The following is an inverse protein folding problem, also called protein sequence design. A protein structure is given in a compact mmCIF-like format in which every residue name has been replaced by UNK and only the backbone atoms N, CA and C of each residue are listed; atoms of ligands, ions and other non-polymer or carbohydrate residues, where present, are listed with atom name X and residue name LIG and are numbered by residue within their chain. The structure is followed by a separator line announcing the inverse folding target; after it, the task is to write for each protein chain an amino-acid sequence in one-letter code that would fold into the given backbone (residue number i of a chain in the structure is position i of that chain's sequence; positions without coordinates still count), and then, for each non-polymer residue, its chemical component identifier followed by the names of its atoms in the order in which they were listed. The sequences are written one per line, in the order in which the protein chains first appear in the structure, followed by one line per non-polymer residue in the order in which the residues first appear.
data_IF_640888713580
#
_entry.id   IF_640888713580
#
_cell.length_a   1.000
_cell.length_b   1.000
_cell.length_c   1.000
_cell.angle_alpha   90.00
_cell.angle_beta   90.00
_cell.angle_gamma   90.00
#
_symmetry.space_group_name_H-M   'P 1'
#
loop_
_entity.id
_entity.type
_entity.pdbx_description
1 polymer ?
#
# COMPACT_ATOMS: atom_id res chain seq x y z
N UNK A 1 -10.06 -32.60 74.94
CA UNK A 1 -10.74 -32.90 73.63
C UNK A 1 -10.67 -32.42 72.92
N UNK A 2 -10.94 -32.77 71.24
CA UNK A 2 -10.20 -32.66 69.94
C UNK A 2 -11.18 -30.80 69.81
N UNK A 3 -10.39 -30.23 68.54
CA UNK A 3 -11.05 -30.09 67.43
C UNK A 3 -12.36 -28.65 67.50
N UNK A 4 -11.73 -27.31 66.83
CA UNK A 4 -12.10 -26.93 65.01
C UNK A 4 -11.26 -26.01 64.41
N UNK A 5 -10.54 -26.26 63.76
CA UNK A 5 -9.63 -25.09 62.72
C UNK A 5 -10.75 -25.30 62.01
N UNK A 6 -10.89 -24.09 61.64
CA UNK A 6 -11.36 -23.41 60.41
C UNK A 6 -10.59 -22.47 59.46
N UNK A 7 -10.43 -23.28 58.07
CA UNK A 7 -9.50 -22.39 56.99
C UNK A 7 -11.00 -22.03 55.89
N UNK A 8 -10.55 -20.48 55.92
CA UNK A 8 -11.66 -19.72 54.78
C UNK A 8 -10.90 -18.89 54.28
N UNK A 9 -9.81 -18.99 53.56
CA UNK A 9 -9.95 -19.09 52.18
C UNK A 9 -9.47 -17.45 51.86
N UNK A 10 -7.86 -17.50 51.41
CA UNK A 10 -7.51 -15.89 51.29
C UNK A 10 -7.79 -16.43 49.27
N UNK A 11 -9.11 -15.31 48.82
CA UNK A 11 -8.57 -14.97 47.47
C UNK A 11 -7.75 -14.40 46.98
N UNK A 12 -6.94 -15.29 46.44
CA UNK A 12 -5.67 -14.46 45.55
C UNK A 12 -6.11 -13.97 44.19
N UNK A 13 -6.67 -12.58 44.26
CA UNK A 13 -7.04 -11.66 42.65
C UNK A 13 -5.91 -11.49 41.84
N UNK A 14 -5.19 -12.57 41.29
CA UNK A 14 -4.16 -12.05 40.34
C UNK A 14 -4.63 -11.17 39.17
N UNK A 15 -4.29 -9.66 39.62
CA UNK A 15 -4.47 -9.08 38.40
C UNK A 15 -3.62 -9.11 37.39
N UNK A 16 -3.75 -10.15 36.19
CA UNK A 16 -2.76 -10.22 35.34
C UNK A 16 -3.37 -8.51 34.59
N UNK A 17 -2.12 -7.94 34.19
CA UNK A 17 -1.72 -6.69 33.25
C UNK A 17 -1.63 -7.64 31.93
N UNK A 18 -2.73 -7.55 31.51
CA UNK A 18 -2.37 -7.77 30.05
C UNK A 18 -2.16 -6.58 29.29
N UNK A 19 -0.69 -6.59 29.24
CA UNK A 19 -0.07 -5.36 28.58
C UNK A 19 -0.51 -5.78 27.50
N UNK A 20 -0.82 -4.13 26.52
CA UNK A 20 -1.50 -4.42 25.26
C UNK A 20 0.00 -4.82 24.49
N UNK A 21 -0.42 -6.16 23.60
CA UNK A 21 0.68 -7.06 22.68
C UNK A 21 0.48 -5.76 21.38
N UNK A 22 0.90 -5.15 21.08
CA UNK A 22 1.71 -3.89 20.31
C UNK A 22 1.37 -4.61 19.08
N UNK A 23 0.12 -5.27 18.48
CA UNK A 23 0.06 -5.69 16.83
C UNK A 23 0.90 -4.79 16.36
N UNK A 24 1.66 -4.79 15.62
CA UNK A 24 2.55 -3.64 14.63
C UNK A 24 1.27 -3.19 13.79
N UNK A 25 0.56 -1.77 13.22
CA UNK A 25 0.04 -1.37 12.85
C UNK A 25 -0.03 -2.45 10.97
N UNK A 26 -0.64 -3.48 10.99
CA UNK A 26 -0.64 -4.35 9.57
C UNK A 26 -1.35 -2.72 9.07
N UNK A 27 0.22 -2.41 8.10
CA UNK A 27 -0.46 -1.59 7.12
C UNK A 27 -1.30 -1.50 6.26
N UNK A 28 -2.11 -0.71 6.27
CA UNK A 28 -3.92 -0.83 5.78
C UNK A 28 -4.11 -0.12 4.63
N UNK A 29 -2.80 -0.57 3.71
CA UNK A 29 -2.84 -0.11 2.07
C UNK A 29 -1.24 -0.68 2.01
N UNK A 30 -1.67 -1.63 0.37
CA UNK A 30 -0.35 -1.94 0.01
C UNK A 30 0.09 -1.24 -1.60
N UNK A 31 0.90 -1.19 -1.75
CA UNK A 31 1.42 -1.13 -3.49
C UNK A 31 1.92 -2.43 -4.18
N UNK A 32 1.52 -2.84 -4.87
CA UNK A 32 1.70 -4.10 -5.53
C UNK A 32 2.51 -3.87 -7.12
N UNK A 33 3.36 -4.28 -7.59
CA UNK A 33 3.58 -3.85 -9.21
C UNK A 33 3.99 -5.67 -9.73
N UNK A 34 3.32 -5.79 -10.96
CA UNK A 34 2.91 -6.79 -11.73
C UNK A 34 4.05 -6.16 -13.21
N UNK A 35 4.49 -7.32 -13.90
CA UNK A 35 4.31 -7.21 -15.41
C UNK A 35 3.31 -7.15 -16.19
N UNK A 36 3.30 -6.07 -16.96
CA UNK A 36 2.35 -6.45 -18.28
C UNK A 36 2.15 -7.36 -18.66
N UNK A 37 0.79 -7.89 -19.36
CA UNK A 37 0.18 -8.58 -20.30
C UNK A 37 1.33 -9.20 -21.50
N UNK A 38 1.43 -7.96 -22.17
CA UNK A 38 2.87 -8.27 -23.22
C UNK A 38 3.67 -6.56 -22.68
N UNK A 39 5.21 -6.45 -22.99
CA UNK A 39 6.04 -6.24 -23.08
C UNK A 39 5.27 -4.57 -23.98
N UNK A 40 5.31 -3.43 -22.78
CA UNK A 40 4.90 -2.14 -23.84
C UNK A 40 3.05 -1.62 -24.05
N UNK A 41 2.59 -3.10 -23.73
CA UNK A 41 1.21 -3.11 -23.76
C UNK A 41 0.81 -2.47 -22.12
N UNK A 42 0.72 -0.98 -22.14
CA UNK A 42 0.22 -0.57 -20.83
C UNK A 42 -1.33 -0.24 -20.76
N UNK A 43 -2.56 -0.75 -21.73
CA UNK A 43 -3.80 -0.40 -22.06
C UNK A 43 -4.22 -1.69 -21.08
N UNK A 44 -3.70 -2.70 -20.72
CA UNK A 44 -4.15 -3.83 -20.06
C UNK A 44 -3.53 -3.46 -18.63
N UNK A 45 -3.19 -2.76 -18.33
CA UNK A 45 -2.75 -2.60 -16.92
C UNK A 45 -4.30 -1.92 -16.16
N UNK A 46 -4.70 -1.25 -16.81
CA UNK A 46 -6.46 -0.78 -16.27
C UNK A 46 -7.08 -1.79 -15.91
N UNK A 47 -7.77 -2.88 -16.42
CA UNK A 47 -8.43 -3.83 -16.22
C UNK A 47 -7.91 -4.85 -15.08
N UNK A 48 -6.93 -4.37 -14.25
CA UNK A 48 -6.64 -4.58 -12.90
C UNK A 48 -7.33 -4.66 -11.82
N UNK A 49 -7.61 -3.15 -12.39
CA UNK A 49 -8.80 -2.74 -11.16
C UNK A 49 -10.33 -3.65 -11.36
N UNK A 50 -10.46 -4.61 -11.98
CA UNK A 50 -11.58 -5.52 -11.84
C UNK A 50 -11.30 -6.72 -10.71
N UNK A 51 -10.02 -6.60 -10.40
CA UNK A 51 -9.32 -7.36 -9.34
C UNK A 51 -10.05 -7.06 -8.18
N UNK A 52 -11.08 -8.07 -7.32
CA UNK A 52 -11.99 -7.80 -6.68
C UNK A 52 -11.06 -7.14 -5.18
N UNK A 53 -9.78 -8.49 -4.87
CA UNK A 53 -9.09 -8.57 -3.31
C UNK A 53 -7.56 -9.46 -4.57
N UNK A 54 -6.99 -8.55 -3.48
CA UNK A 54 -5.24 -8.78 -3.45
C UNK A 54 -5.12 -9.22 -1.95
N UNK A 55 -5.89 -10.17 -1.62
CA UNK A 55 -5.28 -10.82 0.25
C UNK A 55 -4.82 -12.12 0.19
N UNK A 56 -3.50 -11.64 0.11
CA UNK A 56 -2.63 -13.09 1.05
C UNK A 56 -2.19 -14.03 0.00
N UNK A 57 -2.89 -13.36 -1.45
CA UNK A 57 -2.12 -14.12 -3.13
C UNK A 57 -1.78 -13.17 -3.36
N UNK A 58 -0.26 -13.67 -4.34
CA UNK A 58 0.35 -13.03 -5.12
C UNK A 58 0.57 -13.04 -6.10
N UNK A 59 -0.83 -14.67 -6.49
CA UNK A 59 -1.00 -14.40 -8.11
C UNK A 59 -2.47 -14.00 -8.25
N UNK A 60 -2.38 -13.41 -9.60
CA UNK A 60 -3.37 -13.00 -10.18
C UNK A 60 -4.29 -13.53 -11.14
N UNK A 61 -5.63 -13.81 -11.65
CA UNK A 61 -6.11 -14.40 -12.06
C UNK A 61 -5.79 -15.24 -13.52
N UNK A 62 -5.02 -13.84 -14.01
CA UNK A 62 -4.20 -14.64 -15.51
C UNK A 62 -3.12 -15.25 -15.47
N UNK A 63 -2.18 -15.96 -13.94
CA UNK A 63 -1.40 -16.51 -13.42
C UNK A 63 -0.34 -15.69 -13.54
N UNK A 64 -0.22 -14.05 -13.61
CA UNK A 64 0.96 -13.46 -13.20
C UNK A 64 0.88 -13.11 -11.73
N UNK A 65 2.24 -13.15 -11.13
CA UNK A 65 2.53 -12.56 -10.21
C UNK A 65 2.50 -11.14 -9.46
N UNK A 66 1.71 -10.70 -8.35
CA UNK A 66 2.39 -9.31 -8.10
C UNK A 66 3.50 -9.31 -7.46
N UNK A 67 4.43 -8.66 -7.19
CA UNK A 67 5.29 -8.36 -5.84
C UNK A 67 4.75 -7.35 -5.33
N UNK A 68 4.89 -7.72 -4.06
CA UNK A 68 4.71 -6.47 -3.35
C UNK A 68 5.63 -4.99 -3.01
N UNK A 69 5.59 -4.25 -3.03
CA UNK A 69 6.53 -3.14 -2.89
C UNK A 69 6.54 -2.66 -1.07
N UNK A 70 7.97 -3.48 -0.51
CA UNK A 70 8.10 -3.58 0.78
C UNK A 70 8.86 -2.43 1.51
N UNK A 71 9.68 -1.50 -0.03
CA UNK A 71 10.67 -0.85 0.34
C UNK A 71 10.09 0.37 1.20
N UNK A 72 10.83 1.58 1.61
CA UNK A 72 10.60 2.32 2.13
C UNK A 72 10.36 3.75 0.94
N UNK A 73 8.82 4.11 0.68
CA UNK A 73 8.58 4.72 0.04
C UNK A 73 7.20 6.12 -0.12
N UNK A 74 6.93 6.87 -1.02
CA UNK A 74 6.06 7.81 -0.52
C UNK A 74 4.60 8.23 -1.62
N UNK A 75 3.89 7.70 -1.82
CA UNK A 75 2.93 7.90 -3.01
C UNK A 75 1.89 9.61 -2.62
N UNK A 76 2.44 10.57 -2.92
CA UNK A 76 1.83 11.52 -3.34
C UNK A 76 0.25 11.47 -3.98
N UNK A 77 -0.64 12.12 -3.78
CA UNK A 77 -1.84 12.30 -4.44
C UNK A 77 -2.59 13.15 -4.68
N UNK A 78 -3.89 13.76 -5.04
CA UNK A 78 -4.37 15.53 -4.70
C UNK A 78 -4.97 15.68 -3.15
N UNK A 79 -5.21 14.21 -2.50
CA UNK A 79 -5.54 14.67 -1.47
C UNK A 79 -4.59 14.47 -0.15
N UNK A 80 -3.19 14.08 -0.81
CA UNK A 80 -2.44 14.05 0.69
C UNK A 80 -0.88 12.94 0.37
N UNK A 81 -0.93 12.36 0.93
CA UNK A 81 0.59 11.44 0.98
C UNK A 81 0.57 10.17 1.54
N UNK A 82 0.67 9.09 1.28
CA UNK A 82 0.65 8.32 1.20
C UNK A 82 2.22 7.26 2.19
N UNK A 83 2.36 7.11 3.07
CA UNK A 83 3.96 6.95 3.88
C UNK A 83 4.02 5.51 4.11
N UNK A 84 5.10 4.97 3.65
CA UNK A 84 5.63 3.28 4.01
C UNK A 84 6.78 3.96 4.58
N UNK A 85 7.25 3.68 5.65
CA UNK A 85 8.68 3.45 6.07
C UNK A 85 9.54 2.61 5.83
N UNK A 86 9.12 0.98 5.28
CA UNK A 86 9.37 0.21 4.54
C UNK A 86 9.33 -1.56 5.57
N UNK A 87 9.28 -2.21 4.94
CA UNK A 87 9.27 -3.87 5.79
C UNK A 87 10.57 -4.05 6.77
N UNK A 88 10.38 -5.08 7.30
CA UNK A 88 11.80 -5.80 8.27
C UNK A 88 12.56 -6.37 7.32
N UNK A 89 11.74 -7.18 6.35
CA UNK A 89 12.12 -7.98 5.06
C UNK A 89 12.89 -6.55 4.12
N UNK A 90 14.39 -6.31 4.53
CA UNK A 90 14.94 -5.56 3.09
C UNK A 90 15.07 -6.40 2.45
N UNK A 91 14.47 -7.02 1.66
CA UNK A 91 14.75 -7.66 0.36
C UNK A 91 14.77 -6.39 -0.81
N UNK A 92 15.48 -5.73 -0.95
CA UNK A 92 16.34 -4.29 -1.58
C UNK A 92 16.20 -4.73 -2.80
N UNK A 93 15.15 -4.12 -3.54
CA UNK A 93 15.02 -4.38 -5.20
C UNK A 93 15.54 -5.57 -5.58
N UNK A 94 14.21 -6.56 -5.62
CA UNK A 94 14.00 -7.62 -6.82
C UNK A 94 13.53 -6.20 -8.19
N UNK A 95 14.84 -6.07 -8.95
CA UNK A 95 14.54 -4.58 -9.43
C UNK A 95 13.54 -5.11 -10.55
N UNK A 96 12.29 -4.42 -9.83
CA UNK A 96 10.81 -4.50 -11.20
C UNK A 96 11.59 -2.70 -12.31
N UNK A 97 11.11 -3.55 -13.24
CA UNK A 97 11.35 -2.86 -14.05
C UNK A 97 10.31 -1.38 -14.09
N UNK A 98 10.46 -0.51 -13.80
CA UNK A 98 9.86 0.73 -13.15
C UNK A 98 8.64 1.08 -14.16
N UNK A 99 9.68 1.08 -15.67
CA UNK A 99 8.64 1.62 -16.80
C UNK A 99 7.74 0.76 -17.35
N UNK A 100 7.75 -0.55 -17.17
CA UNK A 100 7.41 -1.65 -18.15
C UNK A 100 6.34 -2.56 -16.43
N UNK A 101 5.80 -2.05 -15.65
CA UNK A 101 4.89 -2.41 -14.74
C UNK A 101 3.72 -1.61 -14.65
N UNK A 102 2.95 -2.60 -14.48
CA UNK A 102 1.49 -2.11 -14.15
C UNK A 102 1.60 -1.94 -12.22
N UNK A 103 0.64 -1.09 -11.93
CA UNK A 103 0.61 -1.18 -10.31
C UNK A 103 -0.78 -1.13 -10.11
N UNK A 104 -0.98 -1.96 -8.97
CA UNK A 104 -2.27 -2.04 -7.96
C UNK A 104 -1.70 -1.70 -6.31
N UNK A 105 -2.84 -0.35 -6.61
CA UNK A 105 -2.66 -0.03 -4.98
C UNK A 105 -4.13 -0.61 -4.18
N UNK A 106 -3.76 -1.07 -3.14
CA UNK A 106 -4.79 -1.58 -2.27
C UNK A 106 -4.79 -0.98 -1.09
N UNK A 107 -6.36 -0.82 -0.42
CA UNK A 107 -6.71 -0.79 0.79
C UNK A 107 -7.29 -1.60 1.52
N UNK A 108 -7.06 -1.90 2.47
CA UNK A 108 -7.54 -3.16 3.53
C UNK A 108 -7.84 -4.51 2.65
N UNK A 109 -6.83 -4.40 1.51
CA UNK A 109 -6.51 -5.95 0.31
C UNK A 109 -7.74 -5.62 -0.48
N UNK A 110 -8.80 -4.59 -0.71
CA UNK A 110 -9.19 -3.91 -2.06
C UNK A 110 -8.41 -3.26 -2.86
N UNK A 111 -8.44 -3.29 -4.28
CA UNK A 111 -8.43 -2.40 -4.76
C UNK A 111 -8.38 -0.85 -5.05
N UNK A 112 -8.09 -0.19 -4.99
CA UNK A 112 -8.58 1.05 -4.96
C UNK A 112 -8.26 1.97 -6.74
N UNK A 113 -6.89 1.40 -7.04
CA UNK A 113 -6.50 2.39 -7.79
C UNK A 113 -5.50 1.42 -8.70
N UNK A 114 -5.36 1.03 -10.29
CA UNK A 114 -4.66 0.28 -10.79
C UNK A 114 -4.41 1.29 -12.04
N UNK A 115 -3.36 0.35 -12.77
CA UNK A 115 -2.76 1.23 -14.22
C UNK A 115 -1.04 1.16 -14.78
N UNK A 116 -0.72 1.93 -14.89
CA UNK A 116 0.67 1.87 -15.17
C UNK A 116 1.26 2.47 -14.48
N UNK A 117 2.71 2.37 -14.41
CA UNK A 117 3.78 2.83 -13.75
C UNK A 117 4.92 3.37 -14.75
N UNK A 118 5.01 5.02 -15.03
CA UNK A 118 5.29 5.78 -16.49
C UNK A 118 6.07 7.19 -15.91
N UNK A 119 6.73 7.54 -17.17
CA UNK A 119 7.23 9.13 -16.55
C UNK A 119 6.03 10.35 -16.86
N UNK A 120 6.45 11.32 -16.34
CA UNK A 120 5.69 12.31 -16.43
C UNK A 120 4.83 12.87 -17.52
N UNK A 121 6.06 12.84 -18.92
CA UNK A 121 5.40 13.09 -19.93
C UNK A 121 4.39 12.04 -20.77
N UNK A 122 4.72 10.46 -20.29
CA UNK A 122 4.08 10.04 -20.51
C UNK A 122 2.19 9.80 -20.54
N UNK A 123 2.48 10.33 -18.89
CA UNK A 123 1.66 9.96 -18.03
C UNK A 123 -0.11 10.56 -18.95
N UNK A 124 0.30 12.35 -19.44
CA UNK A 124 -0.47 12.71 -20.50
C UNK A 124 -1.38 12.34 -21.03
N UNK A 125 -0.89 11.08 -21.80
CA UNK A 125 -1.52 10.54 -22.84
C UNK A 125 -2.58 9.11 -22.47
N UNK A 126 -1.88 8.68 -21.31
CA UNK A 126 -3.36 7.63 -20.65
C UNK A 126 -4.27 8.06 -20.39
N UNK A 127 -5.24 7.19 -20.91
CA UNK A 127 -6.65 7.12 -19.96
C UNK A 127 -7.57 6.52 -18.95
N UNK A 128 -5.70 6.11 -18.37
CA UNK A 128 -6.57 4.90 -16.95
C UNK A 128 -5.40 5.84 -15.84
N UNK A 129 -5.74 5.53 -14.68
CA UNK A 129 -4.85 5.66 -13.22
C UNK A 129 -3.30 5.46 -13.97
N UNK A 130 -2.46 6.69 -12.90
CA UNK A 130 -0.69 6.21 -13.71
C UNK A 130 -0.06 6.67 -12.55
N UNK A 131 0.70 6.19 -12.22
CA UNK A 131 2.01 5.97 -10.94
C UNK A 131 3.34 6.75 -11.97
N UNK A 132 3.67 7.85 -11.27
CA UNK A 132 4.83 8.13 -11.98
C UNK A 132 5.81 8.39 -10.82
N UNK A 133 7.21 8.18 -10.98
CA UNK A 133 8.32 8.14 -10.42
C UNK A 133 8.80 9.54 -9.95
N UNK A 134 8.73 10.03 -9.02
CA UNK A 134 9.44 11.60 -8.57
C UNK A 134 11.20 11.58 -8.13
N UNK A 135 11.52 10.94 -7.51
CA UNK A 135 12.87 10.45 -7.25
C UNK A 135 12.68 9.18 -6.66
N UNK A 136 14.10 8.06 -7.31
CA UNK A 136 14.33 7.10 -7.17
C UNK A 136 16.03 7.32 -6.54
N UNK A 137 16.22 8.36 -6.04
CA UNK A 137 17.49 8.62 -5.58
C UNK A 137 18.15 7.23 -4.50
N UNK A 138 19.60 6.39 -4.93
CA UNK A 138 19.79 5.78 -3.84
C UNK A 138 19.96 6.09 -2.34
N UNK A 139 19.51 5.02 -1.02
CA UNK A 139 19.19 5.55 0.21
C UNK A 139 18.03 6.39 0.34
N UNK A 140 17.38 7.19 -0.52
CA UNK A 140 16.22 7.48 -0.34
C UNK A 140 14.89 7.14 -0.15
N UNK A 141 13.66 6.91 0.57
CA UNK A 141 12.15 6.50 -0.47
C UNK A 141 12.11 7.19 -2.03
N UNK A 142 11.50 5.50 -2.26
CA UNK A 142 10.91 5.92 -3.33
C UNK A 142 10.00 6.95 -3.11
N UNK A 143 9.90 8.00 -4.21
CA UNK A 143 9.35 9.09 -4.41
C UNK A 143 7.89 8.70 -5.53
N UNK A 144 6.77 8.84 -5.70
CA UNK A 144 5.76 8.69 -6.55
C UNK A 144 4.57 9.35 -6.27
N UNK A 145 3.85 9.63 -7.59
CA UNK A 145 2.98 10.47 -7.95
C UNK A 145 1.89 9.38 -8.02
N UNK A 146 0.50 9.61 -8.05
CA UNK A 146 -0.47 8.71 -7.98
C UNK A 146 -1.58 10.23 -8.79
N UNK A 147 -1.67 9.44 -10.28
CA UNK A 147 -2.25 10.86 -11.07
C UNK A 147 -3.73 9.65 -11.63
N UNK A 148 -4.96 10.74 -11.66
CA UNK A 148 -6.50 10.27 -12.26
C UNK A 148 -6.20 9.67 -13.92
N UNK A 149 -6.71 8.80 -14.26
CA UNK A 149 -6.98 8.80 -15.47
C UNK A 149 -7.61 10.49 -16.01
N UNK A 150 -6.99 10.38 -17.03
CA UNK A 150 -7.13 11.56 -18.09
C UNK A 150 -7.90 12.90 -17.94
N UNK A 151 -7.80 14.20 -17.82
CA UNK A 151 -5.78 14.34 -17.84
C UNK A 151 -5.32 14.04 -16.71
N UNK A 152 -4.60 13.31 -16.61
CA UNK A 152 -3.23 12.80 -15.75
C UNK A 152 -2.44 14.11 -15.19
N UNK A 153 -3.41 15.11 -14.73
CA UNK A 153 -2.66 16.23 -13.88
C UNK A 153 -2.91 16.02 -12.46
N UNK A 154 -2.36 16.52 -11.49
CA UNK A 154 -2.35 16.34 -9.91
C UNK A 154 -3.63 17.23 -9.86
N UNK A 155 -3.95 18.27 -10.21
CA UNK A 155 -4.99 19.45 -9.95
C UNK A 155 -6.66 19.07 -10.37
N UNK A 156 -6.89 17.83 -10.86
CA UNK A 156 -7.61 17.19 -11.45
C UNK A 156 -8.67 16.48 -10.25
N UNK A 157 -9.63 16.74 -10.74
CA UNK A 157 -10.54 15.79 -9.53
C UNK A 157 -10.59 13.82 -9.60
N UNK A 158 -10.60 13.78 -8.59
CA UNK A 158 -9.90 12.30 -8.39
C UNK A 158 -11.48 11.63 -7.74
N UNK A 159 -11.55 9.74 -8.46
CA UNK A 159 -12.75 9.82 -8.23
C UNK A 159 -13.13 9.81 -6.79
N UNK A 160 -14.69 9.15 -6.59
CA UNK A 160 -15.02 9.28 -5.46
C UNK A 160 -14.21 8.02 -4.63
N UNK A 161 -14.42 6.77 -4.76
CA UNK A 161 -13.57 5.68 -4.54
C UNK A 161 -12.24 6.29 -3.75
N UNK A 162 -11.79 6.75 -4.76
CA UNK A 162 -10.39 7.08 -4.45
C UNK A 162 -10.16 8.12 -3.33
N UNK A 163 -10.88 9.19 -3.33
CA UNK A 163 -10.71 10.06 -2.02
C UNK A 163 -11.51 9.76 -0.79
N UNK A 164 -12.42 8.67 -0.83
CA UNK A 164 -12.75 7.79 0.36
C UNK A 164 -11.98 7.01 0.84
N UNK A 165 -11.28 6.11 -0.18
CA UNK A 165 -10.09 5.13 0.85
C UNK A 165 -8.85 5.92 0.95
N UNK A 166 -8.46 6.98 0.67
CA UNK A 166 -7.22 7.23 0.91
C UNK A 166 -6.88 8.53 1.65
N UNK A 167 -7.95 9.42 1.98
CA UNK A 167 -7.78 10.61 2.76
C UNK A 167 -7.52 10.05 4.21
N UNK A 168 -8.33 9.07 4.35
CA UNK A 168 -8.60 8.62 6.22
C UNK A 168 -6.76 8.14 6.41
N UNK A 169 -5.97 7.96 5.45
CA UNK A 169 -4.93 6.92 5.24
C UNK A 169 -3.54 8.26 5.16
N UNK A 170 -3.97 9.27 4.93
CA UNK A 170 -3.42 10.24 3.93
C UNK A 170 -2.44 11.76 5.10
N UNK A 171 -1.49 11.75 5.44
CA UNK A 171 -0.80 12.78 5.55
C UNK A 171 -0.78 13.94 4.83
N UNK A 172 -1.11 15.41 5.54
CA UNK A 172 -0.74 16.74 4.45
C UNK A 172 0.41 16.93 3.76
N UNK A 173 1.40 16.71 4.81
CA UNK A 173 2.52 16.96 4.52
C UNK A 173 3.76 15.12 3.85
N UNK A 174 4.71 15.31 2.84
CA UNK A 174 5.62 14.85 2.90
C UNK A 174 6.00 13.72 4.30
N UNK A 175 6.40 12.62 4.22
CA UNK A 175 6.92 11.95 5.61
C UNK A 175 8.46 13.06 5.54
N UNK A 176 8.92 13.36 6.94
CA UNK A 176 10.22 13.83 6.80
C UNK A 176 11.04 12.64 6.94
N UNK A 177 12.14 12.48 6.68
CA UNK A 177 13.42 11.30 7.10
C UNK A 177 13.70 12.05 8.48
N UNK A 178 13.59 11.47 9.56
CA UNK A 178 14.52 11.62 10.98
C UNK A 178 15.69 10.50 10.66
#
# INVERSE_FOLDING_TARGET
MWKRLRPVGALLISCLTMGPLAAEPAQSWALWVVKPDRPGHLESCASLRTVSTLAGSTMLPDGRTALRLEQPLSIRWQGGYLAQPGGPDKQAAERWNAYDSCFLLTVRGAVVAAGAVVRQESARLLRFDTLVIRSDKAGAPLGLSLLPAFPAEFAQPVSPAWSQALTPLSTTSAPTLR
#
